data_IF_326973081134
#
_entry.id   IF_326973081134
#
_cell.length_a   1.000
_cell.length_b   1.000
_cell.length_c   1.000
_cell.angle_alpha   90.00
_cell.angle_beta   90.00
_cell.angle_gamma   90.00
#
_symmetry.space_group_name_H-M   'P 1'
#
loop_
_entity.id
_entity.type
_entity.pdbx_description
1 polymer ?
#
# COMPACT_ATOMS: atom_id res chain seq x y z
N UNK A 1 24.61 2.03 23.68
CA UNK A 1 26.03 1.58 23.58
C UNK A 1 26.15 -0.13 23.53
N UNK A 2 26.27 -1.03 22.34
CA UNK A 2 26.29 -2.74 22.49
C UNK A 2 27.56 -2.80 23.84
N UNK A 3 26.98 -3.52 24.40
CA UNK A 3 28.12 -4.39 25.55
C UNK A 3 28.89 -5.22 24.84
N UNK A 4 30.19 -4.95 25.58
CA UNK A 4 31.13 -5.93 24.60
C UNK A 4 30.95 -7.45 25.46
N UNK A 5 30.59 -8.45 24.40
CA UNK A 5 30.30 -9.76 24.54
C UNK A 5 31.51 -10.38 24.55
N UNK A 6 32.11 -10.82 25.96
CA UNK A 6 33.23 -11.76 26.16
C UNK A 6 32.89 -13.05 25.73
N UNK A 7 34.01 -13.52 25.04
CA UNK A 7 33.98 -15.05 24.82
C UNK A 7 33.62 -16.37 25.93
N UNK A 8 33.45 -17.44 26.05
CA UNK A 8 34.37 -18.55 26.85
C UNK A 8 35.83 -18.36 26.90
N UNK A 9 36.41 -18.50 26.03
CA UNK A 9 37.55 -18.53 26.19
C UNK A 9 38.41 -17.56 26.79
N UNK A 10 37.58 -16.24 26.34
CA UNK A 10 38.09 -14.74 27.02
C UNK A 10 37.83 -14.91 28.40
N UNK A 11 36.60 -15.06 28.95
CA UNK A 11 36.45 -15.42 30.55
C UNK A 11 37.27 -16.67 31.21
N UNK A 12 37.35 -17.53 30.51
CA UNK A 12 38.49 -18.83 31.07
C UNK A 12 39.93 -18.16 31.19
N UNK A 13 40.40 -17.45 30.72
CA UNK A 13 41.79 -16.71 30.36
C UNK A 13 42.21 -16.07 31.51
N UNK A 14 40.61 -15.21 31.35
CA UNK A 14 40.62 -13.99 32.97
C UNK A 14 40.93 -14.49 34.17
N UNK A 15 39.77 -15.46 34.44
CA UNK A 15 39.53 -16.45 35.65
C UNK A 15 40.97 -16.98 36.14
N UNK A 16 41.30 -17.80 35.31
CA UNK A 16 42.71 -18.88 34.94
C UNK A 16 44.14 -17.36 35.71
N UNK A 17 44.15 -16.27 35.05
CA UNK A 17 44.92 -15.35 35.61
C UNK A 17 44.60 -14.97 36.84
N UNK A 18 43.57 -14.80 37.26
CA UNK A 18 43.13 -13.93 38.94
C UNK A 18 43.23 -15.30 39.61
N UNK A 19 42.68 -16.70 39.73
CA UNK A 19 42.44 -17.70 40.71
C UNK A 19 43.88 -18.52 40.59
N UNK A 20 44.53 -18.63 39.22
CA UNK A 20 45.88 -19.87 39.32
C UNK A 20 46.78 -19.04 39.14
N UNK A 21 47.05 -18.14 38.86
CA UNK A 21 47.98 -17.13 38.80
C UNK A 21 48.37 -16.29 39.59
N UNK A 22 46.91 -16.12 40.62
CA UNK A 22 47.10 -15.31 41.48
C UNK A 22 47.37 -13.73 41.34
N UNK A 23 47.21 -13.36 40.27
CA UNK A 23 47.14 -12.09 39.59
C UNK A 23 46.06 -11.15 40.17
N UNK A 24 46.88 -10.24 40.89
CA UNK A 24 45.97 -8.58 41.52
C UNK A 24 44.37 -8.53 40.32
N UNK A 25 43.27 -8.56 41.05
CA UNK A 25 42.20 -8.69 40.17
C UNK A 25 41.80 -7.54 39.44
N UNK A 26 42.22 -6.17 40.23
CA UNK A 26 42.45 -5.12 39.70
C UNK A 26 43.41 -4.83 38.11
N UNK A 27 44.29 -5.39 37.91
CA UNK A 27 45.44 -6.04 36.59
C UNK A 27 44.53 -6.48 35.32
N UNK A 28 43.62 -7.44 36.21
CA UNK A 28 42.97 -8.61 35.41
C UNK A 28 41.92 -7.59 34.82
N UNK A 29 40.94 -6.75 35.52
CA UNK A 29 39.92 -6.38 35.26
C UNK A 29 40.53 -5.03 33.81
N UNK A 30 41.80 -4.47 34.28
CA UNK A 30 42.34 -3.49 32.96
C UNK A 30 42.73 -4.06 31.82
N UNK A 31 43.48 -5.67 32.41
CA UNK A 31 43.59 -6.34 30.87
C UNK A 31 42.85 -6.57 29.84
N UNK A 32 41.71 -6.96 30.59
CA UNK A 32 40.55 -7.33 30.03
C UNK A 32 39.51 -6.12 29.69
N UNK A 33 39.75 -5.57 29.51
CA UNK A 33 38.47 -4.10 29.78
C UNK A 33 37.23 -4.65 30.51
N UNK A 34 37.12 -5.09 31.47
CA UNK A 34 35.97 -5.63 32.78
C UNK A 34 35.63 -4.72 33.57
N UNK A 35 34.88 -5.12 34.46
CA UNK A 35 34.65 -4.57 35.46
C UNK A 35 34.86 -5.37 36.79
N UNK A 36 35.18 -5.35 37.96
CA UNK A 36 35.32 -6.48 39.00
C UNK A 36 34.72 -7.01 39.31
N UNK A 37 33.17 -6.35 39.17
CA UNK A 37 31.74 -7.34 39.41
C UNK A 37 31.46 -8.24 37.99
N UNK A 38 32.04 -7.88 37.05
CA UNK A 38 32.22 -8.28 35.51
C UNK A 38 33.16 -9.98 36.17
N UNK A 39 34.19 -9.82 36.89
CA UNK A 39 35.51 -11.02 37.31
C UNK A 39 34.20 -11.40 38.22
N UNK A 40 33.82 -10.76 39.43
CA UNK A 40 33.17 -12.08 40.13
C UNK A 40 31.81 -12.83 39.62
N UNK A 41 30.89 -11.92 38.87
CA UNK A 41 30.27 -12.54 38.39
C UNK A 41 30.44 -14.20 37.37
N UNK A 42 32.20 -14.05 36.86
CA UNK A 42 32.54 -15.46 36.11
C UNK A 42 32.50 -16.49 36.88
N UNK A 43 33.11 -15.65 38.07
CA UNK A 43 33.79 -16.62 39.32
C UNK A 43 32.64 -17.41 39.28
N UNK A 44 31.85 -16.76 39.61
CA UNK A 44 29.99 -17.56 40.34
C UNK A 44 29.40 -18.94 39.04
N UNK A 45 29.95 -17.98 38.00
CA UNK A 45 29.17 -19.34 36.83
C UNK A 45 30.48 -20.54 36.45
N UNK A 46 31.77 -20.72 37.32
CA UNK A 46 32.77 -21.18 36.80
C UNK A 46 32.83 -22.29 37.88
N UNK A 47 32.54 -23.45 37.24
CA UNK A 47 33.08 -25.11 38.18
C UNK A 47 34.70 -25.48 37.43
N UNK A 48 35.36 -24.60 36.91
CA UNK A 48 36.32 -25.29 36.54
C UNK A 48 36.75 -25.81 34.91
N UNK A 49 35.34 -25.49 34.05
CA UNK A 49 35.52 -25.96 32.83
C UNK A 49 35.30 -24.49 31.83
N UNK A 50 35.62 -24.70 30.66
CA UNK A 50 35.32 -23.42 29.57
C UNK A 50 33.82 -23.82 29.41
N UNK A 51 33.25 -24.95 29.11
CA UNK A 51 31.79 -25.33 29.11
C UNK A 51 30.94 -23.80 29.80
N UNK A 52 31.17 -23.99 31.58
CA UNK A 52 30.42 -23.42 32.44
C UNK A 52 30.12 -21.90 31.87
N UNK A 53 31.10 -21.31 31.30
CA UNK A 53 31.65 -20.00 30.92
C UNK A 53 30.36 -19.52 29.39
N UNK A 54 29.72 -19.94 29.18
CA UNK A 54 29.36 -19.84 27.77
C UNK A 54 28.07 -19.37 27.92
N UNK A 55 27.85 -18.25 26.54
CA UNK A 55 27.15 -17.48 26.84
C UNK A 55 25.80 -17.85 26.84
N UNK A 56 24.78 -18.04 27.37
CA UNK A 56 23.83 -18.07 27.42
C UNK A 56 22.78 -17.44 27.10
N UNK A 57 21.83 -18.15 26.36
CA UNK A 57 20.89 -17.69 25.14
C UNK A 57 19.84 -16.36 26.35
N UNK A 58 19.92 -15.18 25.68
CA UNK A 58 18.95 -14.57 26.18
C UNK A 58 17.61 -14.69 25.80
N UNK A 59 17.37 -15.29 24.95
CA UNK A 59 16.07 -15.49 23.89
C UNK A 59 14.71 -16.24 25.02
N UNK A 60 13.63 -15.00 25.31
CA UNK A 60 12.71 -15.92 26.02
C UNK A 60 12.57 -17.38 25.40
N UNK A 61 12.16 -18.34 26.21
CA UNK A 61 11.62 -20.00 26.20
C UNK A 61 10.04 -20.02 25.64
N UNK A 62 9.34 -18.85 25.86
CA UNK A 62 8.04 -19.15 26.10
C UNK A 62 7.21 -18.06 25.03
N UNK A 63 6.42 -18.34 24.17
CA UNK A 63 6.17 -17.89 22.78
C UNK A 63 5.20 -16.44 23.35
N UNK A 64 5.79 -15.00 22.33
CA UNK A 64 5.88 -13.66 22.63
C UNK A 64 4.40 -13.83 22.51
N UNK A 65 3.50 -12.98 23.76
CA UNK A 65 2.13 -12.80 23.87
C UNK A 65 1.11 -12.59 22.96
N UNK A 66 2.08 -11.68 21.39
CA UNK A 66 1.42 -11.14 20.41
C UNK A 66 1.91 -11.97 19.11
N UNK A 67 2.32 -13.13 19.74
CA UNK A 67 2.53 -14.15 18.12
C UNK A 67 1.65 -14.76 17.77
N UNK A 68 1.38 -14.65 16.28
CA UNK A 68 0.62 -15.21 15.77
C UNK A 68 0.01 -16.58 16.00
N UNK A 69 -1.21 -17.05 16.28
CA UNK A 69 -1.77 -18.58 16.81
C UNK A 69 -1.61 -19.55 15.46
N UNK A 70 -1.79 -20.66 15.50
CA UNK A 70 -1.92 -21.86 14.74
C UNK A 70 -2.84 -21.62 13.87
N UNK A 71 -3.76 -21.12 14.42
CA UNK A 71 -5.50 -20.62 14.08
C UNK A 71 -5.94 -19.64 12.76
N UNK A 72 -4.96 -18.34 13.06
CA UNK A 72 -4.00 -17.35 12.47
C UNK A 72 -3.76 -17.79 11.23
N UNK A 73 -2.70 -18.46 11.35
CA UNK A 73 -1.71 -18.81 10.54
C UNK A 73 -2.77 -19.36 9.35
N UNK A 74 -3.68 -20.20 9.63
CA UNK A 74 -4.25 -20.96 8.19
C UNK A 74 -5.12 -19.90 7.78
N UNK A 75 -5.91 -19.04 8.62
CA UNK A 75 -6.90 -18.09 8.15
C UNK A 75 -6.01 -16.92 7.40
N UNK A 76 -4.87 -16.90 7.69
CA UNK A 76 -3.92 -15.91 6.47
C UNK A 76 -4.05 -16.78 5.25
N UNK A 77 -3.35 -17.88 5.58
CA UNK A 77 -2.37 -18.59 4.38
C UNK A 77 -3.90 -18.96 3.52
N UNK A 78 -5.12 -19.24 3.68
CA UNK A 78 -6.14 -19.63 3.10
C UNK A 78 -6.85 -18.47 2.78
N UNK A 79 -6.94 -17.09 3.13
CA UNK A 79 -7.30 -16.04 2.43
C UNK A 79 -6.42 -15.53 0.93
N UNK A 80 -5.03 -15.87 1.34
CA UNK A 80 -3.97 -14.98 0.83
C UNK A 80 -3.82 -16.76 -0.62
N UNK A 81 -4.05 -17.66 -0.32
CA UNK A 81 -4.69 -18.75 -1.67
C UNK A 81 -5.64 -18.15 -1.77
N UNK A 82 -6.65 -18.10 -1.68
CA UNK A 82 -7.99 -18.02 -2.33
C UNK A 82 -7.99 -16.33 -3.48
N UNK A 83 -7.13 -15.38 -3.03
CA UNK A 83 -6.68 -14.51 -3.33
C UNK A 83 -5.66 -13.71 -3.39
N UNK A 84 -4.61 -14.40 -4.02
CA UNK A 84 -3.30 -14.17 -4.17
C UNK A 84 -3.10 -12.56 -4.72
N UNK A 85 -3.70 -11.88 -5.28
CA UNK A 85 -3.23 -10.78 -5.39
C UNK A 85 -4.17 -9.58 -4.59
N UNK A 86 -4.58 -10.05 -3.94
CA UNK A 86 -5.13 -9.15 -2.65
C UNK A 86 -4.13 -8.01 -1.86
N UNK A 87 -4.64 -6.90 -1.72
CA UNK A 87 -3.87 -5.92 -1.00
C UNK A 87 -3.56 -6.30 0.43
N UNK A 88 -2.28 -5.46 0.98
CA UNK A 88 -2.22 -5.98 2.42
C UNK A 88 -3.51 -5.78 3.17
N UNK A 89 -3.54 -4.71 2.70
CA UNK A 89 -4.29 -3.71 4.16
C UNK A 89 -5.91 -4.07 3.68
N UNK A 90 -6.42 -4.87 2.80
CA UNK A 90 -7.53 -5.40 2.00
C UNK A 90 -7.79 -6.38 2.57
N UNK A 91 -6.70 -7.51 2.73
CA UNK A 91 -6.44 -9.07 3.50
C UNK A 91 -6.80 -8.66 4.84
N UNK A 92 -5.93 -7.77 5.81
CA UNK A 92 -6.32 -7.27 6.98
C UNK A 92 -7.72 -7.10 7.37
N UNK A 93 -8.42 -6.32 6.49
CA UNK A 93 -9.30 -6.03 6.86
C UNK A 93 -10.54 -6.75 6.63
N UNK A 94 -10.62 -7.89 5.38
CA UNK A 94 -11.21 -9.12 5.38
C UNK A 94 -11.19 -10.02 6.65
N UNK A 95 -9.89 -9.91 7.15
CA UNK A 95 -9.48 -10.79 8.58
C UNK A 95 -10.23 -10.42 9.40
N UNK A 96 -10.24 -9.25 9.76
CA UNK A 96 -10.82 -8.40 10.91
C UNK A 96 -12.29 -8.77 10.95
N UNK A 97 -12.90 -8.59 9.81
CA UNK A 97 -14.64 -8.49 9.59
C UNK A 97 -14.85 -10.05 9.22
N UNK A 98 -14.34 -10.91 9.18
CA UNK A 98 -14.36 -12.67 8.84
C UNK A 98 -13.60 -13.37 10.24
N UNK A 99 -13.18 -13.00 11.11
CA UNK A 99 -12.37 -13.99 12.26
C UNK A 99 -11.68 -13.12 13.32
N UNK A 100 -12.56 -11.76 13.72
CA UNK A 100 -11.89 -10.74 14.45
C UNK A 100 -10.45 -10.68 14.61
N UNK A 101 -10.15 -10.59 14.05
CA UNK A 101 -8.44 -10.83 14.02
C UNK A 101 -7.91 -9.58 14.73
N UNK A 102 -7.02 -9.41 15.56
CA UNK A 102 -6.59 -8.36 16.41
C UNK A 102 -4.98 -7.83 16.06
N UNK A 103 -4.40 -8.74 15.41
CA UNK A 103 -2.74 -7.76 15.22
C UNK A 103 -3.01 -6.51 14.32
N UNK A 104 -1.59 -6.14 14.44
CA UNK A 104 -1.38 -4.79 13.70
C UNK A 104 -1.03 -4.60 12.63
N UNK A 105 -1.10 -3.76 12.00
CA UNK A 105 -0.87 -4.34 10.04
C UNK A 105 0.32 -4.76 10.33
N UNK A 106 1.74 -3.99 10.77
CA UNK A 106 2.77 -4.51 10.83
C UNK A 106 3.22 -5.74 11.68
N UNK A 107 2.09 -6.11 12.38
CA UNK A 107 2.28 -7.84 12.67
C UNK A 107 2.09 -8.67 11.53
N UNK A 108 0.88 -8.60 11.33
CA UNK A 108 0.50 -9.26 9.86
C UNK A 108 1.64 -9.07 8.77
N UNK A 109 1.73 -7.98 8.21
CA UNK A 109 2.75 -7.81 6.95
C UNK A 109 4.19 -8.91 7.41
N UNK A 110 4.93 -8.26 8.52
CA UNK A 110 5.87 -9.11 9.06
C UNK A 110 5.82 -10.70 9.22
N UNK A 111 4.38 -11.28 9.49
CA UNK A 111 4.29 -12.66 9.40
C UNK A 111 4.08 -13.55 8.06
N UNK A 112 3.42 -12.32 7.44
CA UNK A 112 3.28 -12.95 5.98
C UNK A 112 4.42 -13.15 4.69
N UNK A 113 5.53 -12.33 5.31
CA UNK A 113 6.43 -12.29 5.00
C UNK A 113 7.78 -12.89 5.23
N UNK A 114 7.83 -13.47 6.66
CA UNK A 114 8.97 -14.05 7.57
C UNK A 114 8.21 -15.74 7.22
N UNK A 115 7.13 -16.16 6.89
CA UNK A 115 6.80 -17.06 6.35
C UNK A 115 6.71 -17.50 5.21
N UNK A 116 7.01 -16.84 3.70
CA UNK A 116 6.95 -16.95 2.92
C UNK A 116 5.59 -16.92 1.79
N UNK A 117 4.49 -16.69 2.81
CA UNK A 117 3.26 -16.79 2.34
C UNK A 117 3.39 -15.72 0.76
N UNK A 118 3.43 -14.92 0.81
CA UNK A 118 3.49 -13.93 -0.57
C UNK A 118 5.28 -13.42 -0.90
N UNK A 119 5.76 -13.39 -2.11
CA UNK A 119 6.40 -12.88 -2.19
C UNK A 119 7.55 -11.40 -2.25
N UNK A 120 8.27 -11.32 -2.10
CA UNK A 120 8.71 -9.62 -1.22
C UNK A 120 9.01 -9.04 -2.69
N UNK A 121 7.83 -8.03 -3.12
CA UNK A 121 8.30 -7.38 -4.49
C UNK A 121 9.14 -6.37 -4.10
N UNK A 122 10.58 -6.13 -4.24
CA UNK A 122 11.66 -5.52 -4.08
C UNK A 122 11.14 -4.58 -5.34
N UNK A 123 10.51 -3.34 -4.21
CA UNK A 123 10.39 -1.80 -4.93
C UNK A 123 11.57 -0.92 -4.74
N UNK A 124 12.23 -0.54 -6.10
CA UNK A 124 13.75 0.00 -6.32
C UNK A 124 12.79 1.35 -5.80
N UNK A 125 14.00 1.93 -4.43
CA UNK A 125 13.22 3.16 -4.05
C UNK A 125 14.23 4.27 -4.66
N UNK A 126 12.78 4.80 -6.05
CA UNK A 126 12.80 6.09 -6.21
C UNK A 126 13.14 7.43 -5.13
N UNK A 127 13.61 8.24 -5.49
CA UNK A 127 13.65 9.48 -4.73
C UNK A 127 12.02 10.40 -5.03
N UNK A 128 11.17 10.07 -4.02
CA UNK A 128 9.58 10.72 -4.35
C UNK A 128 10.08 12.05 -3.51
N UNK A 129 10.21 13.09 -4.38
CA UNK A 129 9.57 14.54 -4.15
C UNK A 129 8.24 14.76 -3.75
N UNK A 130 7.67 14.97 -2.32
CA UNK A 130 6.46 15.28 -1.84
C UNK A 130 5.32 15.49 -2.65
N UNK A 131 4.08 14.51 -3.18
CA UNK A 131 3.40 15.61 -3.54
C UNK A 131 2.33 15.77 -2.55
N UNK A 132 1.99 16.94 -2.66
CA UNK A 132 0.90 17.94 -1.70
C UNK A 132 -0.54 17.23 -2.18
N UNK A 133 -0.93 16.77 -1.23
CA UNK A 133 -2.43 16.01 -1.55
C UNK A 133 -3.80 16.54 -0.65
N UNK A 134 -4.23 17.24 -1.21
CA UNK A 134 -5.53 17.94 -0.30
C UNK A 134 -6.32 17.15 0.73
N UNK A 135 -6.67 17.33 1.35
CA UNK A 135 -7.00 17.37 2.81
C UNK A 135 -8.62 17.04 2.71
N UNK A 136 -9.25 18.00 2.24
CA UNK A 136 -10.51 18.07 1.96
C UNK A 136 -11.51 17.32 0.39
N UNK A 137 -12.32 16.63 0.52
CA UNK A 137 -12.78 16.43 0.00
C UNK A 137 -13.24 17.58 -1.31
N UNK A 138 -13.06 17.29 -2.61
CA UNK A 138 -13.52 18.23 -3.60
C UNK A 138 -12.54 19.28 -4.00
N UNK A 139 -11.79 19.39 -3.14
CA UNK A 139 -10.48 20.34 -3.76
C UNK A 139 -10.03 20.17 -5.01
N UNK A 140 -9.61 19.16 -5.65
CA UNK A 140 -9.06 18.16 -6.23
C UNK A 140 -9.37 17.16 -7.03
N UNK A 141 -9.89 16.77 -8.29
CA UNK A 141 -9.92 15.88 -8.52
C UNK A 141 -8.99 14.81 -10.01
N UNK A 142 -8.74 13.51 -10.22
CA UNK A 142 -8.04 13.27 -11.34
C UNK A 142 -8.57 12.85 -12.20
N UNK A 143 -8.83 13.16 -13.49
CA UNK A 143 -9.60 12.07 -14.45
C UNK A 143 -8.66 11.75 -15.03
N UNK A 144 -8.73 10.15 -16.01
CA UNK A 144 -8.49 9.33 -16.80
C UNK A 144 -9.10 8.52 -17.86
N UNK A 145 -8.76 8.04 -18.85
CA UNK A 145 -9.28 7.11 -19.96
C UNK A 145 -8.29 6.55 -19.98
N UNK A 146 -8.66 5.10 -19.98
CA UNK A 146 -8.29 3.52 -20.14
C UNK A 146 -8.77 2.92 -21.25
N UNK A 147 -7.88 2.03 -21.81
CA UNK A 147 -9.18 0.88 -22.68
C UNK A 147 -9.27 -0.31 -21.49
N UNK A 148 -10.58 -1.09 -22.20
CA UNK A 148 -11.12 -1.84 -21.45
C UNK A 148 -10.19 -3.19 -21.98
N UNK A 149 -9.44 -4.08 -21.53
CA UNK A 149 -8.62 -5.29 -22.15
C UNK A 149 -9.80 -5.77 -22.93
N UNK A 150 -9.15 -6.08 -24.19
CA UNK A 150 -9.75 -6.77 -25.26
C UNK A 150 -9.99 -7.71 -25.06
N UNK A 151 -9.21 -9.09 -24.72
CA UNK A 151 -9.63 -9.99 -23.77
C UNK A 151 -10.57 -10.57 -22.95
N UNK A 152 -11.14 -9.52 -22.31
CA UNK A 152 -12.51 -9.22 -21.69
C UNK A 152 -13.52 -9.84 -22.63
N UNK A 153 -13.62 -9.27 -23.71
CA UNK A 153 -14.68 -9.50 -24.43
C UNK A 153 -14.83 -10.45 -25.21
N UNK A 154 -15.74 -11.20 -24.92
CA UNK A 154 -16.09 -12.59 -25.36
C UNK A 154 -17.90 -12.69 -26.24
N UNK A 155 -18.20 -11.96 -26.53
CA UNK A 155 -19.29 -11.78 -27.32
C UNK A 155 -19.18 -11.60 -28.90
N UNK A 156 -20.38 -11.77 -29.44
CA UNK A 156 -20.17 -11.50 -31.27
C UNK A 156 -19.21 -10.35 -31.72
N UNK A 157 -19.13 -9.49 -30.78
CA UNK A 157 -18.34 -8.02 -31.40
C UNK A 157 -16.98 -7.94 -30.28
N UNK A 158 -16.16 -9.09 -30.27
CA UNK A 158 -15.13 -9.28 -29.24
C UNK A 158 -14.01 -8.33 -29.69
N UNK A 159 -13.75 -7.74 -30.67
CA UNK A 159 -12.92 -6.84 -31.34
C UNK A 159 -13.50 -5.50 -30.96
N UNK A 160 -14.60 -4.88 -30.25
CA UNK A 160 -14.80 -3.56 -30.27
C UNK A 160 -14.11 -3.15 -29.19
N UNK A 161 -13.27 -2.54 -29.28
CA UNK A 161 -12.83 -1.41 -28.28
C UNK A 161 -13.83 -0.24 -27.33
N UNK A 162 -13.72 -0.87 -25.96
CA UNK A 162 -14.42 0.03 -25.11
C UNK A 162 -13.74 1.16 -24.02
N UNK A 163 -14.00 2.10 -23.78
CA UNK A 163 -12.70 3.14 -22.92
C UNK A 163 -13.59 3.35 -21.50
N UNK A 164 -12.51 2.95 -20.71
CA UNK A 164 -12.83 3.04 -18.99
C UNK A 164 -12.67 4.92 -19.02
N UNK A 165 -13.31 5.48 -18.26
CA UNK A 165 -13.05 6.96 -17.94
C UNK A 165 -13.24 6.54 -16.86
N UNK A 166 -12.39 7.25 -15.98
CA UNK A 166 -12.37 7.32 -14.53
C UNK A 166 -12.56 9.02 -13.37
N UNK A 167 -12.79 8.89 -12.50
CA UNK A 167 -12.63 10.38 -12.07
C UNK A 167 -12.34 9.54 -10.61
N UNK A 168 -11.53 10.35 -9.85
CA UNK A 168 -11.06 10.04 -8.37
C UNK A 168 -11.22 10.95 -7.72
N UNK A 169 -11.66 11.91 -6.03
CA UNK A 169 -11.63 12.72 -5.66
C UNK A 169 -9.94 12.34 -4.52
N UNK A 170 -9.05 13.39 -4.74
CA UNK A 170 -7.79 12.98 -3.98
C UNK A 170 -7.13 12.84 -2.88
N UNK A 171 -8.57 13.38 -1.95
CA UNK A 171 -8.48 13.44 -0.62
C UNK A 171 -9.27 12.01 0.23
N UNK A 172 -10.39 11.88 -0.80
CA UNK A 172 -11.55 10.59 -0.04
C UNK A 172 -11.22 9.38 -1.20
N UNK A 173 -10.41 9.56 -2.04
CA UNK A 173 -10.02 8.82 -3.13
C UNK A 173 -11.04 7.60 -3.16
N UNK A 174 -12.54 8.53 -3.31
CA UNK A 174 -14.01 8.40 -3.87
C UNK A 174 -13.86 8.07 -5.18
N UNK A 175 -13.94 7.03 -6.08
CA UNK A 175 -14.16 7.12 -7.96
C UNK A 175 -15.25 7.05 -8.33
N UNK A 176 -15.50 7.35 -9.63
CA UNK A 176 -16.35 7.14 -10.35
C UNK A 176 -16.17 7.05 -11.59
N UNK A 177 -16.25 5.40 -12.17
CA UNK A 177 -15.98 5.03 -13.70
C UNK A 177 -17.58 4.79 -13.93
N UNK A 178 -17.09 4.54 -15.32
CA UNK A 178 -18.07 4.52 -16.80
C UNK A 178 -17.38 4.25 -18.12
N UNK A 179 -18.06 3.02 -18.61
CA UNK A 179 -17.78 2.79 -20.25
C UNK A 179 -18.08 3.56 -21.46
N UNK A 180 -17.64 3.35 -22.18
CA UNK A 180 -18.12 4.32 -23.76
C UNK A 180 -17.85 3.49 -24.92
N UNK A 181 -18.33 3.54 -25.77
CA UNK A 181 -17.56 2.71 -26.79
C UNK A 181 -16.72 4.01 -27.91
N UNK A 182 -16.79 5.07 -27.44
CA UNK A 182 -16.05 6.30 -28.22
C UNK A 182 -14.80 6.68 -27.15
N UNK A 183 -13.88 7.16 -27.82
CA UNK A 183 -12.64 8.32 -26.81
C UNK A 183 -12.80 9.74 -27.59
N UNK A 184 -14.17 10.48 -26.65
CA UNK A 184 -14.31 11.63 -27.52
C UNK A 184 -14.47 12.67 -26.05
N UNK A 185 -14.22 13.87 -26.68
CA UNK A 185 -14.82 15.21 -26.15
C UNK A 185 -16.31 15.31 -25.42
N UNK A 186 -16.76 14.59 -26.13
CA UNK A 186 -18.19 14.17 -26.18
C UNK A 186 -18.97 13.46 -25.46
N UNK A 187 -17.92 12.00 -24.92
CA UNK A 187 -18.02 11.19 -24.24
C UNK A 187 -17.04 11.61 -22.93
N UNK A 188 -16.47 12.35 -22.98
CA UNK A 188 -15.96 13.26 -21.44
C UNK A 188 -16.42 14.14 -20.85
N UNK A 189 -17.75 14.72 -22.05
CA UNK A 189 -18.56 15.74 -21.26
C UNK A 189 -20.14 15.12 -20.65
N UNK A 190 -20.20 13.69 -21.17
CA UNK A 190 -21.20 13.20 -20.51
C UNK A 190 -20.81 12.46 -19.56
N UNK A 191 -19.57 11.85 -19.33
CA UNK A 191 -18.58 11.38 -18.39
C UNK A 191 -19.26 12.06 -17.11
N UNK A 192 -18.45 13.79 -17.28
CA UNK A 192 -17.81 14.67 -16.27
C UNK A 192 -19.72 15.00 -15.68
N UNK A 193 -20.40 15.26 -16.29
CA UNK A 193 -22.17 15.42 -15.94
C UNK A 193 -22.73 14.50 -15.20
N UNK A 194 -21.84 12.63 -15.60
CA UNK A 194 -22.59 11.85 -14.67
C UNK A 194 -21.88 11.85 -13.29
N UNK A 195 -20.61 11.90 -13.43
CA UNK A 195 -19.35 11.83 -12.39
C UNK A 195 -20.19 12.64 -11.30
N UNK A 196 -20.32 14.05 -11.39
CA UNK A 196 -20.57 15.44 -10.63
C UNK A 196 -22.45 15.00 -9.96
N UNK A 197 -23.02 14.28 -10.91
CA UNK A 197 -24.71 13.73 -9.96
C UNK A 197 -24.26 12.37 -8.86
N UNK A 198 -22.96 11.56 -9.50
CA UNK A 198 -23.23 10.96 -8.64
C UNK A 198 -21.81 11.09 -7.47
N UNK A 199 -20.92 12.03 -7.16
CA UNK A 199 -20.31 12.51 -6.15
C UNK A 199 -21.18 13.42 -5.27
N UNK A 200 -22.45 14.27 -5.94
CA UNK A 200 -23.28 15.09 -5.51
C UNK A 200 -23.00 16.79 -4.79
N UNK A 201 -21.56 16.66 -5.30
CA UNK A 201 -20.72 18.15 -5.39
C UNK A 201 -20.19 18.27 -6.48
N UNK A 202 -19.46 19.75 -6.51
CA UNK A 202 -18.63 19.91 -7.99
C UNK A 202 -16.85 20.86 -7.10
N UNK A 203 -16.36 19.53 -7.44
CA UNK A 203 -15.08 20.28 -7.38
C UNK A 203 -14.64 21.37 -7.42
N UNK A 204 -13.54 21.81 -6.76
CA UNK A 204 -12.83 23.20 -7.52
C UNK A 204 -11.79 22.64 -8.99
N UNK A 205 -11.34 22.14 -8.87
CA UNK A 205 -10.67 21.11 -10.06
C UNK A 205 -10.67 19.74 -10.22
N UNK A 206 -10.80 20.31 -11.74
CA UNK A 206 -9.85 18.23 -12.42
C UNK A 206 -9.20 18.52 -13.18
N UNK A 207 -7.98 17.81 -12.46
CA UNK A 207 -7.28 17.63 -13.29
C UNK A 207 -7.21 16.46 -14.73
N UNK A 208 -6.37 16.52 -15.96
CA UNK A 208 -6.34 15.51 -16.67
C UNK A 208 -5.34 15.50 -17.53
N UNK A 209 -4.84 14.62 -17.97
CA UNK A 209 -3.65 14.26 -19.09
C UNK A 209 -4.04 15.83 -20.24
N UNK A 210 -3.03 15.18 -21.44
CA UNK A 210 -3.45 16.22 -22.65
C UNK A 210 -3.76 15.45 -23.57
N UNK A 211 -4.65 14.54 -23.38
CA UNK A 211 -5.12 13.14 -24.44
C UNK A 211 -6.58 14.50 -24.74
N UNK A 212 -6.46 13.86 -26.53
CA UNK A 212 -7.39 14.69 -27.67
C UNK A 212 -8.96 14.58 -26.75
N UNK A 213 -9.16 13.82 -25.67
CA UNK A 213 -10.35 13.72 -25.63
C UNK A 213 -11.19 14.89 -24.51
N UNK A 214 -10.19 15.41 -23.39
CA UNK A 214 -9.87 16.55 -23.11
C UNK A 214 -9.66 18.55 -23.29
N UNK A 215 -8.61 18.38 -24.08
CA UNK A 215 -7.72 19.51 -25.06
C UNK A 215 -7.47 19.29 -26.94
N UNK A 216 -7.95 20.30 -26.86
CA UNK A 216 -7.35 20.45 -28.70
C UNK A 216 -5.67 20.10 -28.29
N UNK A 217 -5.25 19.33 -29.48
CA UNK A 217 -3.99 19.36 -29.58
C UNK A 217 -3.37 20.90 -30.40
N UNK A 218 -2.58 20.71 -29.89
CA UNK A 218 -1.51 22.03 -30.01
C UNK A 218 -0.92 22.01 -31.45
N UNK A 219 -1.63 23.35 -31.89
CA UNK A 219 -1.57 23.71 -33.69
C UNK A 219 -2.57 23.22 -34.04
N UNK A 220 -3.71 22.58 -33.44
CA UNK A 220 -4.91 22.65 -34.35
C UNK A 220 -6.03 23.31 -33.53
N UNK A 221 -7.06 23.85 -34.05
CA UNK A 221 -7.98 24.58 -33.69
C UNK A 221 -7.68 25.48 -32.87
N UNK A 222 -6.64 26.92 -33.21
CA UNK A 222 -6.26 27.92 -32.57
C UNK A 222 -7.79 28.96 -32.77
N UNK A 223 -8.00 29.32 -31.45
CA UNK A 223 -9.14 30.22 -30.87
C UNK A 223 -10.00 28.92 -30.69
N UNK A 224 -10.09 27.81 -30.85
CA UNK A 224 -11.26 27.25 -30.11
C UNK A 224 -11.26 26.37 -29.40
N UNK A 225 -12.28 26.76 -28.05
CA UNK A 225 -12.40 26.38 -27.07
C UNK A 225 -12.85 24.41 -26.96
N UNK A 226 -12.15 24.16 -26.17
CA UNK A 226 -12.64 22.45 -25.89
C UNK A 226 -13.70 22.12 -25.37
N UNK A 227 -14.99 21.64 -25.90
CA UNK A 227 -16.21 20.86 -25.47
C UNK A 227 -16.33 20.46 -24.02
N UNK A 228 -15.10 20.23 -22.96
CA UNK A 228 -14.74 19.83 -21.96
C UNK A 228 -14.73 21.10 -21.17
N UNK A 229 -13.85 21.94 -21.74
CA UNK A 229 -13.62 23.42 -20.98
C UNK A 229 -14.51 24.35 -21.35
N UNK A 230 -15.75 24.41 -21.75
CA UNK A 230 -17.12 25.16 -21.71
C UNK A 230 -17.48 24.34 -20.62
N UNK A 231 -17.74 23.15 -20.75
CA UNK A 231 -18.38 22.59 -19.50
C UNK A 231 -18.41 22.81 -18.15
N UNK A 232 -16.45 22.75 -18.08
CA UNK A 232 -16.00 22.84 -16.73
C UNK A 232 -16.26 24.87 -16.37
N UNK A 233 -16.00 25.52 -17.28
CA UNK A 233 -16.10 26.88 -17.36
C UNK A 233 -17.60 27.38 -16.89
N UNK A 234 -18.57 26.47 -17.60
CA UNK A 234 -19.86 26.76 -17.32
C UNK A 234 -20.60 26.64 -15.45
N UNK A 235 -19.78 25.45 -15.40
CA UNK A 235 -19.88 24.94 -13.59
C UNK A 235 -19.25 26.05 -13.15
N UNK A 236 -18.18 26.66 -13.33
CA UNK A 236 -17.12 27.05 -12.17
C UNK A 236 -16.12 26.57 -11.69
N UNK A 237 -15.98 24.94 -12.61
CA UNK A 237 -14.94 23.96 -12.40
C UNK A 237 -13.25 24.55 -12.91
N UNK A 238 -12.75 24.64 -12.25
CA UNK A 238 -11.25 25.00 -12.88
C UNK A 238 -10.45 23.48 -13.50
N UNK A 239 -10.22 23.67 -14.79
CA UNK A 239 -9.36 22.50 -15.51
C UNK A 239 -8.48 22.99 -15.78
N UNK A 240 -7.23 21.81 -15.13
CA UNK A 240 -6.22 21.77 -15.07
C UNK A 240 -5.24 20.50 -16.34
N UNK A 241 -4.65 20.67 -17.04
CA UNK A 241 -3.58 20.16 -17.56
C UNK A 241 -2.54 19.86 -16.76
N UNK A 242 -1.81 18.22 -16.38
CA UNK A 242 -0.85 18.11 -16.58
C UNK A 242 0.27 18.65 -17.13
N UNK A 243 1.57 18.87 -17.05
CA UNK A 243 2.93 19.13 -17.22
C UNK A 243 3.11 18.25 -18.22
N UNK A 244 3.71 18.06 -19.69
CA UNK A 244 4.37 17.42 -20.28
C UNK A 244 5.54 16.58 -19.87
N UNK A 245 5.11 15.23 -20.01
CA UNK A 245 6.37 14.37 -19.13
C UNK A 245 6.38 14.32 -17.80
N UNK A 246 5.49 14.41 -17.07
CA UNK A 246 5.08 14.70 -15.57
C UNK A 246 3.99 13.57 -15.44
N UNK A 247 4.07 12.06 -15.42
CA UNK A 247 3.01 11.70 -15.62
C UNK A 247 2.99 11.51 -13.27
N UNK A 248 3.72 11.39 -12.77
CA UNK A 248 3.20 11.89 -11.38
C UNK A 248 2.14 12.62 -11.00
N UNK A 249 1.53 13.29 -11.67
CA UNK A 249 0.46 14.47 -11.60
C UNK A 249 -0.44 13.59 -11.44
N UNK A 250 -1.06 12.88 -12.15
CA UNK A 250 -1.77 11.33 -12.26
C UNK A 250 -2.13 10.36 -11.48
N UNK A 251 -0.78 10.14 -10.81
CA UNK A 251 -0.62 9.20 -9.37
C UNK A 251 -1.80 8.27 -9.13
N UNK A 252 -2.72 9.02 -8.93
CA UNK A 252 -3.35 8.55 -8.16
C UNK A 252 -4.64 7.76 -8.64
N UNK A 253 -5.43 8.13 -9.72
CA UNK A 253 -6.15 7.92 -10.74
C UNK A 253 -5.15 6.24 -11.49
N UNK A 254 -4.06 6.82 -11.79
CA UNK A 254 -3.30 5.51 -12.05
C UNK A 254 -2.77 4.52 -11.71
N UNK A 255 -3.12 4.48 -9.89
CA UNK A 255 -3.28 3.59 -8.98
C UNK A 255 -4.26 3.06 -9.10
N UNK A 256 -4.99 3.59 -9.06
CA UNK A 256 -6.46 3.56 -9.16
C UNK A 256 -6.81 2.17 -10.33
N UNK A 257 -6.16 2.72 -11.92
CA UNK A 257 -6.43 1.81 -12.87
C UNK A 257 -5.89 0.38 -12.49
N UNK A 258 -4.53 0.69 -11.93
CA UNK A 258 -3.60 -0.69 -11.87
C UNK A 258 -4.75 -1.62 -10.73
N UNK A 259 -4.97 -1.13 -10.04
CA UNK A 259 -6.21 -1.63 -8.92
C UNK A 259 -7.43 -2.16 -9.57
N UNK A 260 -7.34 -1.64 -10.97
CA UNK A 260 -8.90 -1.93 -11.97
C UNK A 260 -8.45 -3.66 -12.07
N UNK A 261 -6.84 -3.74 -13.06
CA UNK A 261 -6.19 -4.60 -13.80
C UNK A 261 -6.05 -5.49 -12.71
N UNK A 262 -5.60 -5.77 -11.81
CA UNK A 262 -5.43 -6.46 -10.84
C UNK A 262 -6.55 -7.05 -10.26
N UNK A 263 -7.60 -6.60 -9.75
CA UNK A 263 -8.47 -6.94 -9.26
C UNK A 263 -10.36 -7.34 -9.85
N UNK A 264 -9.85 -6.65 -10.83
CA UNK A 264 -11.53 -6.79 -11.95
C UNK A 264 -10.70 -7.47 -13.62
N UNK A 265 -10.15 -6.46 -14.20
CA UNK A 265 -10.27 -6.76 -16.20
C UNK A 265 -9.23 -8.22 -15.77
N UNK A 266 -8.11 -8.90 -14.97
CA UNK A 266 -8.08 -9.98 -14.61
C UNK A 266 -8.77 -11.27 -15.06
N UNK A 267 -10.27 -10.78 -14.67
CA UNK A 267 -10.95 -11.96 -13.70
C UNK A 267 -12.23 -11.70 -14.87
N UNK A 268 -12.29 -10.50 -15.62
CA UNK A 268 -13.69 -9.63 -16.28
C UNK A 268 -13.79 -10.77 -17.64
N UNK A 269 -15.25 -11.55 -17.77
CA UNK A 269 -15.39 -11.79 -19.20
C UNK A 269 -16.89 -11.17 -19.07
N UNK A 270 -16.83 -10.48 -20.36
CA UNK A 270 -18.22 -10.21 -20.57
C UNK A 270 -18.89 -9.99 -22.30
N UNK A 271 -19.73 -10.08 -22.85
CA UNK A 271 -20.53 -10.17 -23.99
C UNK A 271 -21.39 -9.78 -24.64
N UNK A 272 -21.50 -8.31 -23.89
CA UNK A 272 -22.42 -6.98 -24.52
C UNK A 272 -21.59 -5.94 -23.35
N UNK A 273 -21.81 -4.69 -24.39
CA UNK A 273 -21.82 -3.35 -23.48
C UNK A 273 -22.72 -3.44 -22.48
N UNK A 274 -24.19 -3.49 -22.25
CA UNK A 274 -24.51 -3.32 -21.03
C UNK A 274 -24.03 -4.27 -19.66
N UNK A 275 -23.53 -5.93 -19.80
CA UNK A 275 -23.45 -7.04 -18.91
C UNK A 275 -21.60 -5.63 -18.96
N UNK A 276 -20.66 -4.90 -19.36
CA UNK A 276 -19.65 -4.42 -18.64
C UNK A 276 -20.04 -3.26 -18.18
N UNK A 277 -21.07 -2.80 -18.64
CA UNK A 277 -21.51 -1.84 -17.64
C UNK A 277 -22.10 -2.08 -15.99
N UNK A 278 -22.35 -2.85 -16.00
CA UNK A 278 -23.23 -3.85 -14.99
C UNK A 278 -22.29 -4.48 -14.08
N UNK A 279 -20.80 -5.04 -14.53
CA UNK A 279 -20.16 -5.49 -13.87
C UNK A 279 -18.93 -4.31 -13.34
N UNK A 280 -19.11 -2.98 -13.87
CA UNK A 280 -18.09 -2.03 -13.62
C UNK A 280 -19.17 -1.69 -12.51
N UNK A 281 -20.27 -1.60 -12.71
CA UNK A 281 -21.19 -0.81 -11.56
C UNK A 281 -20.67 -1.46 -10.10
N UNK A 282 -21.21 -2.82 -10.24
CA UNK A 282 -20.53 -3.66 -8.83
C UNK A 282 -19.06 -3.58 -8.65
N UNK A 283 -18.14 -3.79 -9.84
CA UNK A 283 -17.02 -3.31 -9.35
C UNK A 283 -16.22 -1.74 -8.31
N UNK A 284 -17.23 -0.65 -8.85
CA UNK A 284 -16.85 0.51 -8.11
C UNK A 284 -17.53 0.79 -7.01
N UNK A 285 -18.65 0.16 -6.73
CA UNK A 285 -19.17 -0.35 -5.59
C UNK A 285 -18.47 -1.35 -4.61
N UNK A 286 -17.63 -2.11 -4.94
CA UNK A 286 -16.60 -3.23 -4.13
C UNK A 286 -15.48 -2.27 -3.81
N UNK A 287 -14.71 -1.46 -4.97
CA UNK A 287 -13.49 -0.34 -4.59
C UNK A 287 -13.75 0.69 -3.40
N UNK A 288 -14.94 1.20 -3.45
CA UNK A 288 -15.33 2.31 -2.88
C UNK A 288 -15.74 1.98 -1.07
N UNK A 289 -16.21 0.71 -1.13
CA UNK A 289 -15.97 0.21 0.07
C UNK A 289 -15.17 -0.58 0.67
N UNK A 290 -14.05 -0.95 -0.04
CA UNK A 290 -13.09 -2.04 0.56
C UNK A 290 -11.61 -0.33 1.22
N UNK A 291 -10.94 -1.09 2.27
CA UNK A 291 -10.15 -0.23 3.04
C UNK A 291 -8.91 0.18 2.06
N UNK A 292 -8.45 1.69 2.08
CA UNK A 292 -6.96 1.99 1.48
C UNK A 292 -6.22 2.24 2.22
N UNK A 293 -4.98 1.27 1.55
CA UNK A 293 -3.80 1.65 2.57
C UNK A 293 -3.13 3.58 2.31
N UNK A 294 -3.89 4.19 1.99
CA UNK A 294 -3.20 5.77 1.70
C UNK A 294 -4.42 6.50 2.72
N UNK A 295 -5.61 5.92 3.20
CA UNK A 295 -6.41 6.68 3.84
C UNK A 295 -6.50 6.22 5.26
N UNK A 296 -5.99 6.85 5.79
CA UNK A 296 -5.44 6.48 7.76
C UNK A 296 -6.26 7.63 8.27
N UNK A 297 -6.64 6.75 9.43
CA UNK A 297 -7.28 7.65 10.37
C UNK A 297 -6.42 8.48 11.20
N UNK A 298 -6.89 9.61 11.45
CA UNK A 298 -5.84 10.75 11.90
C UNK A 298 -5.81 10.61 13.70
N UNK A 299 -6.59 10.10 14.15
CA UNK A 299 -6.85 9.79 15.79
C UNK A 299 -6.02 8.55 16.45
N UNK A 300 -4.36 8.37 15.87
CA UNK A 300 -3.45 7.85 16.50
C UNK A 300 -3.79 6.09 16.24
N UNK A 301 -5.11 5.99 15.98
CA UNK A 301 -5.38 4.37 15.76
C UNK A 301 -4.88 3.92 14.23
N UNK A 302 -4.37 2.81 13.75
CA UNK A 302 -3.99 2.65 12.40
C UNK A 302 -5.02 2.28 11.73
N UNK A 303 -6.33 2.55 11.91
CA UNK A 303 -7.38 1.83 10.77
C UNK A 303 -7.29 2.48 9.78
N UNK A 304 -7.54 1.89 8.38
CA UNK A 304 -7.39 2.11 7.87
C UNK A 304 -9.12 2.12 6.67
N UNK A 305 -9.38 3.76 6.68
CA UNK A 305 -11.00 3.72 6.21
C UNK A 305 -11.18 3.56 4.64
N UNK A 306 -12.21 2.81 4.33
CA UNK A 306 -12.43 3.10 2.72
C UNK A 306 -12.92 4.62 2.06
N UNK A 307 -12.98 4.28 1.24
CA UNK A 307 -13.11 6.14 0.16
C UNK A 307 -14.83 6.55 0.94
N UNK A 308 -15.65 5.94 0.99
CA UNK A 308 -16.91 6.00 1.66
C UNK A 308 -17.13 6.69 3.16
N UNK A 309 -16.26 5.87 3.68
CA UNK A 309 -15.61 6.37 5.50
C UNK A 309 -15.26 7.46 5.23
N UNK A 310 -14.35 8.32 4.71
CA UNK A 310 -13.57 9.15 4.61
C UNK A 310 -14.03 10.36 3.76
N UNK A 311 -15.30 10.24 3.07
CA UNK A 311 -16.44 11.69 2.79
C UNK A 311 -16.86 11.93 3.75
#
# INVERSE_FOLDING_TARGET
MKGIKYSAKEKYKALTMWLNEKVDILKVSKKFKCSERTLWRWKTMFDGTIESLQNKSSRPHTKHPNAHTAEEWVQIAMLLKERPDIGYAEALGELRQKYAYKRTYFGFYRFVVKNGLRPHKVIEKRENKPYDTPEMLGIKMQMDVKYVPLDCNVGKFRNERFYQYSIIDEATRERFIYAYKEKSGYSTRDFVKRALIYFGYLPKTIQTDNGTEFTNPKGTGEGKIHTVDILLNQIGVKHQLIRAYTPRHNGKIERSHRSDQEGFYNKLKFSSFEELQEKMSAWLTVYNNRPHSALRNREGKKVWQTPLQKR
#
